data_IF_927422621462
#
_entry.id   IF_927422621462
#
_cell.length_a   1.000
_cell.length_b   1.000
_cell.length_c   1.000
_cell.angle_alpha   90.00
_cell.angle_beta   90.00
_cell.angle_gamma   90.00
#
_symmetry.space_group_name_H-M   'P 1'
#
loop_
_entity.id
_entity.type
_entity.pdbx_description
1 polymer ?
#
# COMPACT_ATOMS: atom_id res chain seq x y z
N UNK A 1 -4.50 -18.19 -0.61
CA UNK A 1 -3.50 -17.43 0.85
C UNK A 1 -3.37 -16.16 -0.05
N UNK A 2 -4.05 -14.51 0.19
CA UNK A 2 -3.65 -13.41 -0.42
C UNK A 2 -2.30 -12.99 0.32
N UNK A 3 -2.14 -12.19 -0.95
CA UNK A 3 -1.31 -11.28 -0.67
C UNK A 3 -1.34 -10.18 0.21
N UNK A 4 -0.66 -9.01 1.04
CA UNK A 4 -0.61 -8.40 1.85
C UNK A 4 -1.91 -7.08 0.82
N UNK A 5 -1.23 -6.58 -0.32
CA UNK A 5 -2.49 -6.11 -0.65
C UNK A 5 -3.45 -6.38 -1.14
N UNK A 6 -3.56 -7.09 -1.53
CA UNK A 6 -4.88 -7.77 -1.95
C UNK A 6 -5.95 -7.98 -0.31
N UNK A 7 -5.23 -8.61 0.24
CA UNK A 7 -6.39 -8.29 2.06
C UNK A 7 -6.63 -6.81 2.23
N UNK A 8 -5.42 -5.93 1.72
CA UNK A 8 -6.10 -4.84 2.06
C UNK A 8 -7.11 -4.38 1.13
N UNK A 9 -7.59 -4.88 0.32
CA UNK A 9 -8.52 -4.16 -0.63
C UNK A 9 -9.87 -4.65 -0.16
N UNK A 10 -10.01 -5.45 0.55
CA UNK A 10 -11.49 -5.81 1.25
C UNK A 10 -11.42 -5.60 2.53
N UNK A 11 -10.55 -4.24 3.12
CA UNK A 11 -10.61 -4.36 4.39
C UNK A 11 -10.11 -2.87 4.64
N UNK A 12 -11.53 -1.73 4.91
CA UNK A 12 -11.02 -0.68 5.37
C UNK A 12 -10.61 -0.14 6.79
N UNK A 13 -9.54 0.38 6.87
CA UNK A 13 -8.60 0.33 8.34
C UNK A 13 -9.26 1.65 8.82
N UNK A 14 -9.64 2.88 8.46
CA UNK A 14 -10.25 3.65 8.51
C UNK A 14 -8.91 4.36 9.78
N UNK A 15 -8.98 4.72 10.59
CA UNK A 15 -8.15 5.74 11.48
C UNK A 15 -6.95 5.01 12.08
N UNK A 16 -7.05 3.73 11.80
CA UNK A 16 -6.45 2.96 11.97
C UNK A 16 -5.00 2.13 10.94
N UNK A 17 -4.99 3.30 9.94
CA UNK A 17 -4.30 2.69 8.62
C UNK A 17 -2.68 3.02 8.92
N UNK A 18 -2.27 4.42 9.42
CA UNK A 18 -1.35 4.39 9.53
C UNK A 18 -0.27 3.20 10.64
N UNK A 19 -1.09 2.59 11.75
CA UNK A 19 -0.80 1.77 12.69
C UNK A 19 -0.91 0.12 11.90
N UNK A 20 -1.68 0.14 11.26
CA UNK A 20 -1.85 -1.02 10.37
C UNK A 20 -0.53 -1.46 9.69
N UNK A 21 -0.30 -0.21 8.50
CA UNK A 21 0.73 -0.09 7.93
C UNK A 21 2.26 -0.45 8.36
N UNK A 22 2.30 0.35 9.94
CA UNK A 22 3.58 0.21 10.56
C UNK A 22 3.51 -1.61 11.17
N UNK A 23 2.38 -1.99 11.44
CA UNK A 23 2.64 -3.62 11.37
C UNK A 23 2.55 -4.30 10.12
N UNK A 24 2.22 -4.12 9.42
CA UNK A 24 2.87 -4.46 8.01
C UNK A 24 4.40 -4.28 7.36
N UNK A 25 4.73 -3.43 7.72
CA UNK A 25 5.77 -2.72 6.99
C UNK A 25 7.45 -3.41 8.13
N UNK A 26 7.08 -3.32 9.31
CA UNK A 26 8.13 -2.96 10.17
C UNK A 26 8.45 -3.46 11.69
N UNK A 27 6.91 -3.78 11.45
CA UNK A 27 7.28 -4.84 13.09
C UNK A 27 7.31 -6.06 13.71
N UNK A 28 8.22 -6.18 14.55
CA UNK A 28 8.73 -7.51 14.58
C UNK A 28 8.24 -9.28 15.12
N UNK A 29 8.94 -9.95 14.55
CA UNK A 29 8.21 -11.16 15.26
C UNK A 29 7.89 -11.56 16.37
N UNK A 30 6.81 -12.13 15.88
CA UNK A 30 5.86 -12.47 17.24
C UNK A 30 4.82 -11.44 17.62
N UNK A 31 5.24 -9.58 16.95
CA UNK A 31 4.31 -8.92 17.44
C UNK A 31 2.99 -9.23 17.42
N UNK A 32 1.97 -8.79 18.30
CA UNK A 32 0.73 -8.88 17.99
C UNK A 32 -0.05 -7.63 18.11
N UNK A 33 -1.05 -7.59 17.18
CA UNK A 33 -2.02 -6.20 17.84
C UNK A 33 -3.63 -6.59 17.57
N UNK A 34 -4.79 -6.06 18.04
CA UNK A 34 -5.82 -6.20 17.80
C UNK A 34 -6.07 -4.77 17.21
N UNK A 35 -7.36 -4.40 16.35
CA UNK A 35 -7.68 -3.69 15.43
C UNK A 35 -9.13 -3.66 15.18
N UNK A 36 -9.82 -2.56 15.22
CA UNK A 36 -11.00 -2.44 14.49
C UNK A 36 -11.09 -2.13 13.40
N UNK A 37 -11.50 -2.51 12.19
CA UNK A 37 -12.41 -2.58 10.37
C UNK A 37 -12.83 -2.69 10.40
N UNK A 38 -13.45 -1.86 8.92
CA UNK A 38 -14.46 -2.46 8.30
C UNK A 38 -14.34 -3.54 7.06
N UNK A 39 -15.16 -4.66 6.91
CA UNK A 39 -14.66 -5.56 5.82
C UNK A 39 -16.29 -5.60 4.88
N UNK A 40 -15.42 -5.03 3.97
CA UNK A 40 -16.89 -5.84 2.45
C UNK A 40 -15.95 -6.73 2.19
N UNK A 41 -17.45 -7.57 1.85
CA UNK A 41 -17.77 -9.20 1.48
C UNK A 41 -18.17 -9.05 -0.14
N UNK A 42 -17.81 -9.37 -0.95
CA UNK A 42 -18.77 -9.18 -2.60
C UNK A 42 -20.31 -9.53 -2.35
N UNK A 43 -20.85 -8.43 -2.97
CA UNK A 43 -22.44 -8.30 -2.77
C UNK A 43 -22.90 -8.28 -1.37
N UNK A 44 -22.21 -8.12 0.12
CA UNK A 44 -22.55 -8.44 1.58
C UNK A 44 -22.64 -6.50 1.97
N UNK A 45 -23.64 -6.38 2.90
CA UNK A 45 -23.64 -5.00 3.60
C UNK A 45 -22.11 -5.11 4.26
N UNK A 46 -21.40 -4.13 4.72
CA UNK A 46 -20.54 -3.99 5.14
C UNK A 46 -19.97 -4.44 6.68
N UNK A 47 -19.48 -5.04 7.42
CA UNK A 47 -19.28 -5.67 8.54
C UNK A 47 -18.07 -4.94 9.60
N UNK A 48 -18.06 -4.79 10.73
CA UNK A 48 -17.62 -4.45 12.06
C UNK A 48 -16.58 -5.69 12.05
N UNK A 49 -15.71 -5.62 12.00
CA UNK A 49 -14.96 -6.72 12.74
C UNK A 49 -13.43 -6.13 13.75
N UNK A 50 -13.48 -6.83 14.28
CA UNK A 50 -12.25 -6.64 15.28
C UNK A 50 -11.80 -8.10 14.55
N UNK A 51 -10.30 -7.26 14.25
CA UNK A 51 -9.32 -8.43 13.55
C UNK A 51 -8.06 -7.99 14.90
N UNK A 52 -7.51 -9.39 15.09
CA UNK A 52 -6.23 -9.43 15.50
C UNK A 52 -5.20 -10.38 14.76
N UNK A 53 -4.25 -9.66 14.68
CA UNK A 53 -2.84 -10.03 13.66
C UNK A 53 -1.64 -10.39 14.24
N UNK A 54 -0.72 -11.11 13.78
CA UNK A 54 0.36 -11.44 14.69
C UNK A 54 1.48 -11.78 13.42
N UNK A 55 2.46 -10.98 13.59
CA UNK A 55 3.69 -11.43 12.81
C UNK A 55 4.41 -12.59 12.67
N UNK A 56 4.45 -13.75 11.75
CA UNK A 56 5.26 -14.75 11.94
C UNK A 56 6.68 -14.81 10.78
N UNK A 57 7.50 -15.25 10.85
CA UNK A 57 8.80 -15.49 9.81
C UNK A 57 8.24 -17.14 9.63
N UNK A 58 8.30 -17.04 8.09
CA UNK A 58 8.04 -18.63 8.14
C UNK A 58 9.43 -18.89 7.00
N UNK A 59 10.22 -19.54 6.65
CA UNK A 59 11.42 -19.82 5.58
C UNK A 59 11.79 -18.30 4.89
N UNK A 60 11.88 -17.76 5.73
CA UNK A 60 12.47 -15.73 5.21
C UNK A 60 11.16 -15.46 4.90
N UNK A 61 10.54 -15.59 4.63
CA UNK A 61 9.09 -14.96 4.10
C UNK A 61 8.42 -14.10 6.09
N UNK A 62 7.94 -13.07 5.48
CA UNK A 62 7.31 -12.34 6.29
C UNK A 62 5.71 -12.54 6.24
N UNK A 63 4.95 -13.37 7.05
CA UNK A 63 3.95 -13.63 7.12
C UNK A 63 2.71 -13.19 8.51
N UNK A 64 1.57 -12.17 8.11
CA UNK A 64 0.49 -12.05 8.90
C UNK A 64 -0.49 -12.80 8.75
N UNK A 65 -0.58 -13.87 10.14
CA UNK A 65 -1.61 -14.62 10.49
C UNK A 65 -2.72 -13.62 11.31
N UNK A 66 -3.81 -13.64 11.16
CA UNK A 66 -4.33 -13.04 11.97
C UNK A 66 -6.04 -13.90 12.15
N UNK A 67 -6.89 -13.74 13.38
CA UNK A 67 -8.43 -14.28 13.01
C UNK A 67 -9.11 -12.55 13.40
N UNK A 68 -10.28 -12.70 12.84
CA UNK A 68 -11.57 -11.55 12.65
C UNK A 68 -12.49 -12.08 13.36
N UNK A 69 -13.18 -11.41 13.78
CA UNK A 69 -14.89 -11.51 14.37
C UNK A 69 -15.76 -10.61 14.16
N UNK A 70 -16.70 -10.82 13.60
CA UNK A 70 -17.67 -10.19 13.17
C UNK A 70 -18.02 -9.72 14.45
N UNK A 71 -18.93 -7.81 14.75
CA UNK A 71 -19.00 -7.46 16.20
C UNK A 71 -20.27 -6.51 15.43
N UNK A 72 -20.82 -6.67 14.10
CA UNK A 72 -21.98 -5.91 13.97
C UNK A 72 -21.96 -5.32 12.41
N UNK A 73 -22.86 -4.92 11.83
CA UNK A 73 -23.19 -4.51 10.80
C UNK A 73 -22.26 -3.10 10.81
N UNK A 74 -22.01 -2.73 10.00
CA UNK A 74 -21.11 -1.18 9.90
C UNK A 74 -22.22 -0.03 9.41
N UNK A 75 -22.80 0.38 10.18
CA UNK A 75 -23.20 1.72 9.77
C UNK A 75 -22.50 2.19 8.26
N UNK A 76 -23.14 2.63 7.60
CA UNK A 76 -22.73 3.53 6.34
C UNK A 76 -22.43 4.89 7.36
N UNK A 77 -21.45 5.18 7.72
CA UNK A 77 -21.02 6.47 7.94
C UNK A 77 -21.33 7.47 6.69
N UNK A 78 -22.23 8.29 6.53
CA UNK A 78 -22.10 8.87 5.66
C UNK A 78 -21.36 9.53 5.02
N UNK A 79 -20.82 8.36 3.42
CA UNK A 79 -19.95 8.58 2.89
C UNK A 79 -19.53 9.75 2.23
N UNK A 80 -19.96 11.05 2.85
CA UNK A 80 -19.99 12.55 2.28
C UNK A 80 -19.63 13.54 3.68
N UNK A 81 -19.28 13.05 4.68
CA UNK A 81 -19.40 13.60 5.86
C UNK A 81 -18.26 12.96 6.83
N UNK A 82 -17.22 12.37 7.24
CA UNK A 82 -16.28 13.35 6.45
C UNK A 82 -15.16 13.00 6.41
N UNK A 83 -14.17 13.07 4.91
CA UNK A 83 -13.04 12.96 4.82
C UNK A 83 -12.27 13.49 5.75
N UNK A 84 -11.41 12.98 6.70
CA UNK A 84 -10.22 13.10 7.17
C UNK A 84 -9.72 14.09 6.05
N UNK A 85 -9.29 15.46 7.32
CA UNK A 85 -7.98 16.51 6.78
C UNK A 85 -7.17 15.35 5.75
N UNK A 86 -6.62 14.88 5.71
CA UNK A 86 -5.48 13.66 5.54
C UNK A 86 -6.17 13.57 3.87
N UNK A 87 -7.27 13.05 4.59
CA UNK A 87 -8.07 12.36 3.02
C UNK A 87 -8.51 13.63 1.88
N UNK A 88 -8.82 14.21 2.21
CA UNK A 88 -9.17 15.87 1.63
C UNK A 88 -7.95 16.33 0.55
N UNK A 89 -6.79 16.22 1.61
CA UNK A 89 -5.23 16.54 0.83
C UNK A 89 -5.08 15.53 0.19
N UNK A 90 -5.17 14.47 0.75
CA UNK A 90 -4.54 13.25 -0.43
C UNK A 90 -5.34 13.44 -1.76
N UNK A 91 -6.76 13.65 -1.76
CA UNK A 91 -7.79 13.35 -2.82
C UNK A 91 -7.01 15.11 -3.65
N UNK A 92 -6.76 16.22 -2.50
CA UNK A 92 -6.52 17.18 -3.70
C UNK A 92 -5.07 17.37 -4.34
N UNK A 93 -4.25 16.66 -3.73
CA UNK A 93 -3.11 16.00 -4.28
C UNK A 93 -3.07 15.27 -5.26
N UNK A 94 -3.74 14.31 -5.89
CA UNK A 94 -4.05 13.26 -6.72
C UNK A 94 -4.88 14.39 -7.81
N UNK A 95 -4.76 14.29 -8.85
CA UNK A 95 -5.36 14.69 -9.91
C UNK A 95 -5.44 13.21 -11.24
N UNK A 96 -6.27 13.47 -11.56
CA UNK A 96 -7.19 12.15 -12.85
C UNK A 96 -5.52 11.60 -13.20
N UNK A 97 -4.52 11.67 -13.38
CA UNK A 97 -3.21 11.12 -13.81
C UNK A 97 -2.16 10.53 -13.07
N UNK A 98 -2.51 11.16 -11.60
CA UNK A 98 -1.85 10.57 -10.72
C UNK A 98 -2.35 9.45 -9.30
N UNK A 99 -1.59 8.52 -9.20
CA UNK A 99 -2.17 7.61 -8.84
C UNK A 99 -0.53 7.70 -7.28
N UNK A 100 -1.58 7.07 -6.21
CA UNK A 100 -0.65 7.38 -5.00
C UNK A 100 -0.71 6.39 -3.98
N UNK A 101 0.70 5.18 -3.62
CA UNK A 101 0.87 4.33 -3.02
C UNK A 101 1.33 4.59 -1.79
N UNK A 102 1.40 3.63 -1.01
CA UNK A 102 2.58 2.87 0.53
C UNK A 102 2.91 2.06 -0.40
N UNK A 103 4.24 2.05 -0.38
CA UNK A 103 5.50 0.95 -1.16
C UNK A 103 6.60 0.95 0.10
N UNK A 104 6.91 -0.32 0.21
CA UNK A 104 7.93 -0.97 1.35
C UNK A 104 9.40 -0.45 0.24
N UNK A 105 10.27 0.16 1.18
CA UNK A 105 11.11 0.14 0.38
C UNK A 105 12.72 -0.63 0.20
N UNK A 106 12.14 -1.88 0.91
CA UNK A 106 12.72 -2.54 0.30
C UNK A 106 12.48 -3.93 -0.47
N UNK A 107 11.08 -4.47 -0.04
CA UNK A 107 10.29 -5.54 -1.19
C UNK A 107 9.97 -4.58 -2.38
N UNK A 108 9.94 -3.61 -2.53
CA UNK A 108 9.34 -2.46 -3.55
C UNK A 108 8.06 -2.50 -4.08
N UNK A 109 7.26 -3.64 -3.52
CA UNK A 109 6.04 -3.81 -3.60
C UNK A 109 4.96 -2.82 -3.01
N UNK A 110 4.04 -2.29 -3.84
CA UNK A 110 3.08 -1.26 -3.46
C UNK A 110 2.19 -2.05 -2.18
N UNK A 111 2.26 -1.87 -0.48
CA UNK A 111 1.00 -1.91 0.00
C UNK A 111 -0.14 -1.88 0.06
N UNK A 112 -0.54 -0.31 -0.58
CA UNK A 112 -1.35 0.12 -0.06
C UNK A 112 -1.70 1.49 -1.29
N UNK A 113 -2.88 1.41 -1.91
CA UNK A 113 -3.40 2.54 -2.59
C UNK A 113 -4.13 3.24 -1.98
N UNK A 114 -3.96 4.74 -2.54
CA UNK A 114 -4.69 5.84 -2.12
C UNK A 114 -5.57 5.98 -3.03
N UNK A 115 -7.32 5.68 -2.92
CA UNK A 115 -8.08 6.26 -4.11
C UNK A 115 -8.01 4.31 -4.99
N UNK A 116 -8.56 4.56 -6.51
CA UNK A 116 -8.62 3.70 -7.22
C UNK A 116 -6.78 3.65 -7.61
N UNK A 117 -6.08 2.10 -7.88
CA UNK A 117 -4.82 2.07 -8.40
C UNK A 117 -4.98 2.09 -9.90
N UNK A 118 -4.03 2.37 -10.44
CA UNK A 118 -3.89 1.89 -12.10
C UNK A 118 -4.25 0.80 -12.21
N UNK A 119 -5.44 0.46 -13.25
CA UNK A 119 -6.38 -0.61 -13.64
C UNK A 119 -5.35 -1.67 -14.90
N UNK A 120 -4.01 -0.44 -15.56
CA UNK A 120 -3.21 -1.36 -16.62
C UNK A 120 -1.87 -2.19 -16.33
N UNK A 121 -1.73 -1.39 -14.78
CA UNK A 121 -0.38 -2.09 -14.22
C UNK A 121 -0.33 -3.42 -13.58
N UNK A 122 0.85 -4.05 -13.57
CA UNK A 122 0.57 -5.65 -13.03
C UNK A 122 1.14 -5.07 -11.48
N UNK A 123 0.30 -4.52 -10.33
CA UNK A 123 0.73 -4.48 -9.21
C UNK A 123 0.21 -5.48 -7.78
N UNK A 124 -1.19 -6.32 -8.52
CA UNK A 124 -1.15 -7.17 -8.08
C UNK A 124 -0.41 -8.53 -7.61
N UNK A 125 -0.48 -9.67 -7.18
CA UNK A 125 0.32 -10.99 -7.20
C UNK A 125 -0.79 -11.83 -7.92
N UNK A 126 -1.52 -12.29 -8.05
CA UNK A 126 -2.66 -12.69 -9.42
C UNK A 126 -2.35 -12.36 -10.39
N UNK A 127 -1.45 -11.41 -10.46
CA UNK A 127 -1.02 -10.94 -11.83
C UNK A 127 0.53 -11.29 -12.76
N UNK A 128 1.19 -12.10 -11.68
CA UNK A 128 2.61 -12.40 -12.09
C UNK A 128 2.69 -13.39 -13.26
N UNK A 129 3.21 -12.86 -14.52
CA UNK A 129 2.93 -13.46 -15.91
C UNK A 129 4.59 -14.02 -16.20
N UNK A 130 5.30 -13.93 -15.10
CA UNK A 130 6.53 -14.61 -15.02
C UNK A 130 7.53 -13.42 -15.23
N UNK A 131 7.52 -12.34 -15.67
CA UNK A 131 8.18 -11.41 -15.79
C UNK A 131 7.92 -10.28 -14.35
N UNK A 132 8.84 -9.50 -13.93
CA UNK A 132 8.98 -8.78 -13.16
C UNK A 132 8.17 -7.69 -13.21
N UNK A 133 7.44 -7.01 -12.40
CA UNK A 133 6.88 -5.76 -12.69
C UNK A 133 7.50 -4.50 -12.72
N UNK A 134 9.13 -4.51 -12.07
CA UNK A 134 9.80 -3.44 -12.69
C UNK A 134 10.42 -3.63 -14.19
N UNK A 135 10.77 -3.35 -14.78
CA UNK A 135 11.78 -3.01 -15.89
C UNK A 135 13.26 -3.57 -15.69
N UNK A 136 14.34 -4.24 -15.81
CA UNK A 136 16.12 -4.40 -15.27
C UNK A 136 16.21 -3.23 -15.15
N UNK A 137 16.41 -2.68 -16.60
CA UNK A 137 16.83 -1.30 -16.88
C UNK A 137 16.19 0.13 -16.01
N UNK A 138 15.37 -0.43 -15.24
CA UNK A 138 14.73 0.70 -14.64
C UNK A 138 15.36 0.25 -12.67
N UNK A 139 15.17 -1.04 -12.48
CA UNK A 139 16.61 -1.18 -11.00
C UNK A 139 17.22 -0.38 -10.77
N UNK A 140 18.22 0.07 -11.25
CA UNK A 140 18.93 0.48 -10.68
C UNK A 140 18.54 2.58 -10.17
N UNK A 141 17.77 3.04 -10.99
CA UNK A 141 16.74 3.42 -10.59
C UNK A 141 16.26 3.93 -9.78
N UNK A 142 15.48 2.87 -9.42
CA UNK A 142 14.87 2.50 -8.63
C UNK A 142 15.27 2.22 -6.85
N UNK A 143 16.54 1.72 -7.38
CA UNK A 143 17.23 0.72 -5.75
C UNK A 143 17.92 1.89 -5.12
N UNK A 144 18.31 3.09 -5.99
CA UNK A 144 18.96 4.03 -5.74
C UNK A 144 17.72 5.47 -5.26
N UNK A 145 16.24 5.47 -5.37
CA UNK A 145 15.33 6.37 -5.10
C UNK A 145 15.11 5.73 -3.51
N UNK A 146 14.91 4.22 -3.68
CA UNK A 146 14.78 3.82 -2.23
C UNK A 146 15.74 3.65 -1.18
N UNK A 147 17.31 3.66 -1.55
CA UNK A 147 18.02 3.91 -0.49
C UNK A 147 17.84 5.63 -0.09
N UNK A 148 17.62 6.61 -1.33
CA UNK A 148 18.07 7.87 -1.30
C UNK A 148 16.54 8.23 -0.03
N UNK A 149 15.32 7.71 -0.40
CA UNK A 149 14.12 7.94 0.42
C UNK A 149 14.06 7.31 2.00
N UNK A 150 15.19 6.05 2.29
CA UNK A 150 14.99 5.27 3.43
C UNK A 150 16.28 6.26 4.27
N UNK A 151 16.88 7.12 3.90
CA UNK A 151 18.16 7.33 4.28
C UNK A 151 17.64 9.12 4.60
N UNK A 152 16.87 9.70 3.30
CA UNK A 152 16.23 11.34 3.64
C UNK A 152 16.04 12.15 4.68
N UNK A 153 15.98 13.36 5.05
CA UNK A 153 15.06 13.93 5.73
C UNK A 153 13.24 13.85 5.58
N UNK A 154 12.59 13.44 5.88
CA UNK A 154 11.06 13.74 6.02
C UNK A 154 10.77 15.09 5.22
N UNK A 155 10.93 15.89 4.99
CA UNK A 155 10.52 17.02 3.06
C UNK A 155 11.52 16.29 2.42
N UNK A 156 12.22 15.37 1.97
CA UNK A 156 12.84 15.11 0.96
C UNK A 156 12.19 14.35 -0.18
N UNK A 157 12.11 14.65 -1.40
CA UNK A 157 11.90 13.50 -2.45
C UNK A 157 12.98 12.92 -3.40
N UNK A 158 12.73 11.39 -4.00
CA UNK A 158 13.43 11.32 -5.04
C UNK A 158 12.46 11.24 -6.35
N UNK A 159 12.46 11.85 -7.76
CA UNK A 159 12.04 11.60 -8.82
C UNK A 159 13.04 10.85 -9.95
N UNK A 160 12.22 9.94 -10.67
CA UNK A 160 12.87 9.32 -11.93
C UNK A 160 11.54 8.58 -12.79
N UNK A 161 11.99 8.21 -13.87
CA UNK A 161 11.31 7.26 -15.13
C UNK A 161 11.32 5.78 -14.77
N UNK A 162 10.43 5.22 -14.27
CA UNK A 162 10.09 3.97 -14.04
C UNK A 162 9.40 3.50 -14.75
N UNK A 163 10.04 2.31 -15.65
CA UNK A 163 8.97 1.36 -16.64
C UNK A 163 8.51 0.37 -15.58
N UNK A 164 7.26 0.47 -15.87
CA UNK A 164 6.38 -0.80 -14.81
C UNK A 164 5.57 -1.43 -15.62
N UNK A 165 5.36 -2.89 -15.43
CA UNK A 165 4.83 -3.87 -16.15
C UNK A 165 3.10 -3.45 -16.48
N UNK A 166 2.90 -3.48 -17.35
CA UNK A 166 1.31 -3.61 -18.03
C UNK A 166 0.63 -4.74 -17.81
N UNK A 167 -0.85 -4.94 -17.64
CA UNK A 167 -1.21 -6.37 -17.93
C UNK A 167 -1.32 -6.83 -18.99
N UNK A 168 -0.91 -6.16 -20.34
CA UNK A 168 -0.81 -6.54 -21.92
C UNK A 168 0.93 -7.01 -21.81
N UNK A 169 1.40 -7.65 -21.08
CA UNK A 169 2.34 -8.12 -21.12
C UNK A 169 4.21 -7.15 -21.43
N UNK A 170 3.95 -5.88 -21.77
CA UNK A 170 5.01 -4.83 -21.66
C UNK A 170 5.07 -3.67 -20.82
N UNK A 171 6.09 -3.14 -20.82
CA UNK A 171 6.49 -2.14 -20.02
C UNK A 171 5.96 -0.63 -20.37
N UNK A 172 5.56 0.32 -19.41
CA UNK A 172 5.44 1.30 -19.85
C UNK A 172 6.10 2.46 -18.95
N UNK A 173 6.16 3.43 -18.95
CA UNK A 173 6.75 4.49 -18.16
C UNK A 173 5.90 5.31 -17.85
N UNK A 174 6.37 5.71 -16.00
CA UNK A 174 5.71 6.53 -15.53
C UNK A 174 6.94 7.50 -14.60
N UNK A 175 6.25 8.05 -14.71
CA UNK A 175 7.41 9.51 -13.46
C UNK A 175 6.94 9.06 -12.35
N UNK A 176 7.55 8.62 -11.56
CA UNK A 176 7.81 8.16 -9.93
C UNK A 176 8.55 9.07 -8.97
N UNK A 177 7.72 9.94 -8.32
CA UNK A 177 8.05 10.76 -6.97
C UNK A 177 8.10 9.86 -5.30
N UNK A 178 9.12 9.57 -5.45
CA UNK A 178 8.99 9.03 -3.91
C UNK A 178 9.85 10.07 -3.02
N UNK A 179 8.73 10.13 -1.82
CA UNK A 179 9.16 10.67 -0.72
C UNK A 179 8.52 9.71 1.15
N UNK A 180 9.79 9.89 1.54
CA UNK A 180 9.65 9.17 2.63
C UNK A 180 8.36 9.26 3.59
N UNK A 181 7.62 8.47 3.80
CA UNK A 181 6.46 8.42 5.04
C UNK A 181 6.55 7.76 6.49
N UNK A 182 7.02 8.52 7.43
CA UNK A 182 6.71 7.90 9.24
C UNK A 182 6.07 7.27 9.43
N UNK A 183 6.05 6.33 10.00
CA UNK A 183 4.47 5.01 10.35
C UNK A 183 4.91 4.86 11.61
N UNK A 184 5.43 6.24 12.52
CA UNK A 184 5.27 5.89 14.23
C UNK A 184 7.00 5.80 14.46
N UNK A 185 7.27 5.06 15.26
CA UNK A 185 8.00 5.30 16.12
C UNK A 185 9.40 3.96 15.45
N UNK A 186 8.98 3.53 14.61
CA UNK A 186 10.17 2.26 13.75
C UNK A 186 9.95 2.30 12.32
N UNK A 187 8.82 2.06 11.99
CA UNK A 187 8.15 1.48 9.98
C UNK A 187 8.65 3.12 9.45
N UNK A 188 9.20 2.76 8.51
CA UNK A 188 9.36 4.12 7.54
C UNK A 188 9.41 3.43 6.18
N UNK A 189 8.37 3.91 5.28
CA UNK A 189 7.65 3.77 4.04
C UNK A 189 7.73 4.84 3.28
N UNK A 190 7.68 4.14 1.41
CA UNK A 190 8.19 4.98 0.45
C UNK A 190 6.72 5.76 0.17
N UNK A 191 6.12 7.08 0.50
CA UNK A 191 5.18 7.05 -0.31
C UNK A 191 5.42 7.68 -1.88
N UNK A 192 4.43 7.01 -2.47
CA UNK A 192 4.95 6.88 -4.11
C UNK A 192 3.87 7.37 -5.05
N UNK A 193 4.40 8.55 -5.33
CA UNK A 193 3.30 9.04 -7.10
C UNK A 193 3.80 8.26 -7.93
N UNK A 194 2.68 7.99 -8.49
CA UNK A 194 3.05 7.38 -10.00
C UNK A 194 2.07 8.52 -11.06
N UNK A 195 2.56 9.21 -12.08
CA UNK A 195 2.20 9.96 -13.02
C UNK A 195 2.51 9.42 -14.44
N UNK A 196 1.79 8.84 -15.32
CA UNK A 196 2.07 8.38 -16.29
C UNK A 196 2.37 9.51 -17.61
N UNK A 197 3.11 9.42 -18.10
CA UNK A 197 3.71 9.92 -18.78
C UNK A 197 3.23 9.45 -20.45
N UNK A 198 2.91 10.89 -21.67
CA UNK A 198 1.97 11.12 -22.43
C UNK A 198 2.54 10.59 -23.62
#
# INVERSE_FOLDING_TARGET
MWSIPEALEMVDLGSNVADALAIIIDAPHGYSRQLQAVVRRDGGQPRRVNLTVRVQHEEGDRILRGISHEVGVATPESSAAASSLSDLVVGALTNSMSYLAVVDLYSLEAIFWYGTPPDDIVWRSEHRTGLDRIHPDSMPAVKSMSNSVRTAAISASATDTIKLLNRGGHYTPFVVTAAPLSLGTSGRAGLVTLTRLR
#
